data_IF_592078756015
#
_entry.id   IF_592078756015
#
_cell.length_a   1.000
_cell.length_b   1.000
_cell.length_c   1.000
_cell.angle_alpha   90.00
_cell.angle_beta   90.00
_cell.angle_gamma   90.00
#
_symmetry.space_group_name_H-M   'P 1'
#
loop_
_entity.id
_entity.type
_entity.pdbx_description
1 polymer ?
#
# COMPACT_ATOMS: atom_id res chain seq x y z
N UNK A 1 -19.65 4.37 2.76
CA UNK A 1 -18.93 3.04 2.40
C UNK A 1 -18.30 3.05 1.03
N UNK A 2 -19.63 2.38 0.37
CA UNK A 2 -19.50 2.66 -1.04
C UNK A 2 -18.11 3.68 -1.95
N UNK A 3 -18.51 4.94 -0.88
CA UNK A 3 -17.41 5.81 -1.73
C UNK A 3 -15.73 5.41 -1.19
N UNK A 4 -15.54 4.20 -0.51
CA UNK A 4 -13.80 4.32 -0.24
C UNK A 4 -13.83 3.62 -0.78
N UNK A 5 -14.18 2.66 -2.43
CA UNK A 5 -13.94 1.77 -3.22
C UNK A 5 -13.08 2.36 -3.92
N UNK A 6 -12.14 1.76 -4.48
CA UNK A 6 -10.84 2.97 -5.45
C UNK A 6 -10.52 4.32 -5.25
N UNK A 7 -10.18 3.87 -3.82
CA UNK A 7 -9.68 5.10 -2.68
C UNK A 7 -8.08 4.37 -2.38
N UNK A 8 -7.41 5.05 -1.80
CA UNK A 8 -5.49 4.86 -1.06
C UNK A 8 -5.63 5.19 0.47
N UNK A 9 -4.79 4.74 1.11
CA UNK A 9 -5.13 5.34 2.33
C UNK A 9 -4.35 4.17 3.23
N UNK A 10 -4.36 4.82 4.63
CA UNK A 10 -3.75 4.01 5.40
C UNK A 10 -4.30 3.38 6.49
N UNK A 11 -3.85 2.06 7.40
CA UNK A 11 -4.94 1.63 8.03
C UNK A 11 -3.51 1.04 9.48
N UNK A 12 -3.53 2.35 10.40
CA UNK A 12 -2.43 2.35 11.50
C UNK A 12 -2.81 1.60 12.12
N UNK A 13 -2.49 0.14 12.16
CA UNK A 13 -2.94 -0.60 13.30
C UNK A 13 -1.66 -1.75 14.04
N UNK A 14 -1.83 -1.59 15.42
CA UNK A 14 -1.10 -2.21 16.20
C UNK A 14 -1.86 -3.45 17.51
N UNK A 15 -0.99 -4.61 17.96
CA UNK A 15 -1.67 -5.81 18.45
C UNK A 15 -2.37 -4.67 19.53
N UNK A 16 -2.17 -3.78 20.37
CA UNK A 16 -2.69 -2.99 21.17
C UNK A 16 -4.01 -2.32 21.09
N UNK A 17 -4.56 -2.14 19.63
CA UNK A 17 -5.52 -1.63 19.31
C UNK A 17 -6.79 -2.87 19.25
N UNK A 18 -6.10 -3.89 19.78
CA UNK A 18 -6.96 -5.16 19.38
C UNK A 18 -7.29 -5.58 18.09
N UNK A 19 -7.75 -6.95 18.28
CA UNK A 19 -7.68 -7.89 17.30
C UNK A 19 -9.34 -7.88 16.05
N UNK A 20 -10.17 -7.33 16.99
CA UNK A 20 -11.45 -7.02 16.29
C UNK A 20 -11.51 -6.02 14.64
N UNK A 21 -10.47 -5.35 14.96
CA UNK A 21 -10.37 -4.62 13.86
C UNK A 21 -10.19 -5.13 12.49
N UNK A 22 -9.68 -6.42 12.71
CA UNK A 22 -9.25 -6.96 11.05
C UNK A 22 -10.22 -8.15 11.70
N UNK A 23 -10.44 -8.64 10.24
CA UNK A 23 -11.07 -10.26 10.18
C UNK A 23 -10.04 -11.17 10.22
N UNK A 24 -10.87 -11.98 11.29
CA UNK A 24 -9.78 -13.06 12.14
C UNK A 24 -9.34 -14.25 11.63
N UNK A 25 -9.37 -14.57 9.88
CA UNK A 25 -8.31 -15.29 8.99
C UNK A 25 -7.29 -14.55 8.83
N UNK A 26 -7.46 -13.07 8.52
CA UNK A 26 -6.33 -12.07 8.05
C UNK A 26 -5.37 -11.65 9.52
N UNK A 27 -5.58 -11.50 10.64
CA UNK A 27 -5.11 -11.33 11.52
C UNK A 27 -3.80 -11.37 11.45
N UNK A 28 -3.21 -12.74 11.29
CA UNK A 28 -2.38 -13.52 11.87
C UNK A 28 -1.22 -12.87 10.48
N UNK A 29 -1.85 -12.58 9.38
CA UNK A 29 -1.01 -12.16 8.07
C UNK A 29 -0.84 -10.70 8.37
N UNK A 30 -1.78 -9.76 8.86
CA UNK A 30 -1.91 -8.46 9.52
C UNK A 30 -0.33 -8.14 10.00
N UNK A 31 0.75 -7.66 9.41
CA UNK A 31 1.51 -6.77 9.62
C UNK A 31 1.25 -5.46 10.64
N UNK A 32 1.92 -5.38 11.82
CA UNK A 32 1.37 -3.78 12.40
C UNK A 32 2.30 -2.38 11.87
N UNK A 33 1.52 -1.43 11.22
CA UNK A 33 2.21 -0.81 10.75
C UNK A 33 1.54 0.93 10.89
N UNK A 34 2.04 1.74 10.40
CA UNK A 34 1.70 2.65 10.25
C UNK A 34 1.91 3.72 9.04
N UNK A 35 2.97 3.63 7.73
CA UNK A 35 3.36 4.08 7.14
C UNK A 35 2.74 3.08 5.74
N UNK A 36 2.58 2.18 5.61
CA UNK A 36 2.07 1.06 4.58
C UNK A 36 0.48 2.02 3.85
N UNK A 37 0.51 1.67 2.58
CA UNK A 37 -0.20 2.43 1.92
C UNK A 37 -1.09 1.13 1.41
N UNK A 38 -2.51 1.14 1.53
CA UNK A 38 -3.64 0.24 0.76
C UNK A 38 -4.30 1.01 -0.07
N UNK A 39 -4.39 -0.19 -1.13
CA UNK A 39 -5.52 0.12 -1.93
C UNK A 39 -7.25 -0.85 -1.68
N UNK A 40 -7.69 0.54 -1.42
CA UNK A 40 -9.06 -0.50 -1.51
C UNK A 40 -10.18 -0.88 -2.38
N UNK A 41 -10.22 -1.94 -2.31
CA UNK A 41 -10.60 -2.82 -3.90
C UNK A 41 -12.18 -3.28 -3.49
N UNK A 42 -12.73 -3.24 -2.28
CA UNK A 42 -14.26 -3.48 -2.26
C UNK A 42 -14.36 -3.90 -1.07
N UNK A 43 -15.71 -4.04 -0.88
CA UNK A 43 -16.51 -4.17 0.44
C UNK A 43 -17.18 -5.40 0.29
N UNK A 44 -17.06 -6.22 1.80
CA UNK A 44 -17.54 -7.29 2.32
C UNK A 44 -17.95 -7.68 3.34
N UNK A 45 -19.42 -7.70 3.22
CA UNK A 45 -20.16 -7.11 4.27
C UNK A 45 -20.02 -5.94 5.57
N UNK A 46 -19.64 -6.16 6.17
CA UNK A 46 -19.28 -4.82 7.17
C UNK A 46 -17.51 -4.73 7.06
N UNK A 47 -16.89 -5.46 6.64
CA UNK A 47 -15.84 -4.97 6.07
C UNK A 47 -14.71 -3.99 5.25
N UNK A 48 -14.02 -3.29 5.28
CA UNK A 48 -13.48 -2.95 3.75
C UNK A 48 -12.48 -4.08 3.46
N UNK A 49 -12.21 -4.47 2.20
CA UNK A 49 -11.14 -4.84 1.79
C UNK A 49 -10.16 -4.42 1.23
N UNK A 50 -9.20 -4.36 1.60
CA UNK A 50 -8.01 -3.56 1.40
C UNK A 50 -6.91 -4.60 0.57
N UNK A 51 -5.94 -3.77 -0.26
CA UNK A 51 -4.86 -4.64 -1.33
C UNK A 51 -3.56 -3.75 -0.73
N UNK A 52 -2.41 -5.05 -0.82
CA UNK A 52 -1.41 -4.67 -0.27
C UNK A 52 -0.53 -5.05 -1.25
N UNK A 53 0.28 -4.78 -2.26
CA UNK A 53 0.96 -5.68 -3.97
C UNK A 53 -0.05 -6.88 -4.04
N UNK A 54 -0.05 -8.21 -3.31
CA UNK A 54 -0.75 -9.53 -3.19
C UNK A 54 -1.67 -9.85 -2.38
N UNK A 55 -1.09 -9.12 -1.32
CA UNK A 55 -1.81 -9.78 0.08
C UNK A 55 -3.43 -8.94 0.23
N UNK A 56 -4.23 -9.55 0.38
CA UNK A 56 -5.88 -8.58 0.50
C UNK A 56 -5.79 -8.94 2.17
N UNK A 57 -6.46 -7.92 2.89
CA UNK A 57 -7.22 -8.24 4.19
C UNK A 57 -8.23 -7.52 4.23
N UNK A 58 -9.39 -7.92 5.28
CA UNK A 58 -10.76 -7.45 5.74
C UNK A 58 -10.59 -6.54 6.90
N UNK A 59 -10.96 -5.77 6.66
CA UNK A 59 -10.57 -4.31 7.92
C UNK A 59 -11.58 -3.93 8.38
N UNK A 60 -12.01 -3.62 9.78
CA UNK A 60 -13.01 -2.51 9.66
C UNK A 60 -12.35 -0.70 9.51
N UNK A 61 -14.25 -0.57 8.77
CA UNK A 61 -13.21 0.61 8.13
C UNK A 61 -13.06 1.99 9.03
N UNK A 62 -13.51 1.75 10.12
CA UNK A 62 -13.28 2.90 11.05
C UNK A 62 -11.75 3.41 11.21
N UNK A 63 -11.02 2.49 11.16
CA UNK A 63 -9.58 2.55 11.28
C UNK A 63 -8.99 3.42 9.92
N UNK A 64 -9.38 3.55 9.10
CA UNK A 64 -8.92 3.80 7.48
C UNK A 64 -8.64 5.04 7.71
N UNK A 65 -7.74 5.41 7.25
CA UNK A 65 -7.28 7.06 6.91
C UNK A 65 -6.66 7.36 5.34
N UNK A 66 -7.64 7.88 5.01
CA UNK A 66 -7.58 8.55 3.54
C UNK A 66 -6.49 9.27 2.66
N UNK A 67 -5.90 8.72 1.68
CA UNK A 67 -5.07 9.97 1.42
C UNK A 67 -4.92 9.96 0.10
N UNK A 68 -4.13 10.66 -0.83
CA UNK A 68 -4.58 11.19 -2.35
C UNK A 68 -3.87 9.81 -2.78
N UNK A 69 -4.21 10.03 -4.43
CA UNK A 69 -3.99 9.00 -5.13
C UNK A 69 -2.70 8.62 -5.38
N UNK A 70 -1.99 7.50 -4.78
CA UNK A 70 -0.18 7.44 -5.72
C UNK A 70 -0.33 7.97 -7.22
N UNK A 71 0.57 8.18 -7.68
CA UNK A 71 1.37 8.33 -8.84
C UNK A 71 1.25 6.92 -9.43
N UNK A 72 1.74 6.15 -9.12
CA UNK A 72 2.44 4.55 -9.01
C UNK A 72 1.26 3.64 -8.45
N UNK A 73 1.15 2.37 -8.62
CA UNK A 73 0.39 1.42 -8.07
C UNK A 73 1.07 0.57 -8.21
N UNK A 74 0.70 -0.76 -7.32
CA UNK A 74 0.84 -1.65 -7.10
C UNK A 74 1.05 -2.72 -8.60
N UNK A 75 2.39 -3.33 -8.85
CA UNK A 75 2.77 -4.26 -10.15
C UNK A 75 2.89 -3.00 -11.16
N UNK A 76 2.62 -1.88 -11.38
CA UNK A 76 3.21 -0.88 -12.34
C UNK A 76 4.93 -1.26 -12.40
N UNK A 77 4.89 -1.06 -14.01
CA UNK A 77 6.24 -1.05 -14.26
C UNK A 77 6.95 0.21 -14.50
N UNK A 78 8.14 0.21 -13.80
CA UNK A 78 8.52 1.63 -13.90
C UNK A 78 10.33 1.27 -14.43
N UNK A 79 10.80 2.30 -14.61
CA UNK A 79 12.27 3.05 -15.15
C UNK A 79 12.95 3.81 -14.15
N UNK A 80 13.68 3.10 -13.43
CA UNK A 80 14.51 4.55 -12.30
C UNK A 80 15.66 5.12 -13.36
N UNK A 81 15.50 6.55 -12.74
CA UNK A 81 16.18 7.66 -13.83
C UNK A 81 18.05 7.65 -13.41
N UNK A 82 17.97 6.82 -12.36
CA UNK A 82 19.58 6.88 -11.84
C UNK A 82 20.21 5.33 -12.73
N UNK A 83 19.66 4.34 -13.09
CA UNK A 83 20.63 3.36 -13.34
C UNK A 83 19.87 2.64 -14.92
N UNK A 84 18.36 3.45 -15.19
CA UNK A 84 17.23 3.10 -16.50
C UNK A 84 17.27 1.21 -16.01
N UNK A 85 17.08 1.18 -14.86
CA UNK A 85 16.63 -0.40 -14.58
C UNK A 85 15.16 -0.50 -14.23
N UNK A 86 14.69 -1.36 -15.48
CA UNK A 86 12.92 -1.66 -15.40
C UNK A 86 12.82 -2.52 -13.77
N UNK A 87 11.83 -1.96 -13.77
CA UNK A 87 11.27 -2.64 -11.51
C UNK A 87 10.00 -2.56 -11.80
N UNK A 88 9.35 -3.73 -11.23
CA UNK A 88 8.08 -3.21 -11.00
C UNK A 88 7.84 -3.44 -9.10
N UNK A 89 6.74 -1.98 -8.81
CA UNK A 89 6.53 -1.57 -7.68
C UNK A 89 5.54 -2.73 -6.97
N UNK A 90 6.53 -2.98 -5.64
CA UNK A 90 5.89 -4.17 -4.92
C UNK A 90 5.60 -3.35 -3.49
N UNK A 91 5.70 -2.35 -3.02
CA UNK A 91 5.47 -1.53 -2.10
C UNK A 91 5.58 -0.37 -2.09
N UNK A 92 4.23 0.03 -1.47
CA UNK A 92 3.94 1.86 -1.06
C UNK A 92 3.77 2.02 0.19
N UNK A 93 4.58 2.87 0.78
CA UNK A 93 4.64 3.74 2.13
C UNK A 93 4.64 5.40 1.74
N UNK A 94 3.72 5.56 2.99
CA UNK A 94 3.57 7.10 2.97
C UNK A 94 4.37 7.50 4.36
N UNK A 95 5.35 8.92 3.72
CA UNK A 95 6.01 9.31 4.70
C UNK A 95 5.55 10.40 5.03
N UNK A 96 5.11 10.59 6.08
CA UNK A 96 4.34 11.59 7.41
C UNK A 96 5.18 12.92 7.07
N UNK A 97 6.43 13.18 7.42
CA UNK A 97 6.74 14.47 7.12
C UNK A 97 6.64 15.15 6.11
N UNK A 98 7.09 14.67 4.78
CA UNK A 98 6.93 15.47 3.64
C UNK A 98 5.70 15.14 2.97
N UNK A 99 5.06 14.33 3.51
CA UNK A 99 3.62 14.37 3.09
C UNK A 99 3.59 13.56 1.16
N UNK A 100 4.43 12.42 0.96
CA UNK A 100 4.42 11.80 0.17
C UNK A 100 4.76 10.69 -0.28
N UNK A 101 4.59 9.92 -1.19
CA UNK A 101 4.25 8.49 -1.32
C UNK A 101 5.98 7.75 -1.81
N UNK A 102 6.11 7.19 -0.94
CA UNK A 102 7.55 6.23 -1.07
C UNK A 102 7.14 5.35 -1.71
N UNK A 103 8.42 4.71 -2.28
CA UNK A 103 7.95 3.42 -3.52
C UNK A 103 9.28 2.57 -3.66
N UNK A 104 9.08 1.35 -3.44
CA UNK A 104 9.81 0.11 -3.42
C UNK A 104 9.77 -0.47 -4.46
N UNK A 105 10.50 -0.98 -5.61
CA UNK A 105 10.96 -1.79 -6.33
C UNK A 105 11.54 -3.52 -6.38
N UNK A 106 11.08 -4.11 -7.31
CA UNK A 106 11.35 -5.22 -7.42
C UNK A 106 12.31 -5.46 -8.82
N UNK A 107 13.78 -5.32 -8.97
CA UNK A 107 14.18 -5.74 -10.21
C UNK A 107 14.79 -7.29 -10.48
N UNK A 108 13.86 -8.03 -11.74
CA UNK A 108 14.38 -9.13 -12.08
C UNK A 108 13.27 -10.15 -10.93
N UNK A 109 12.70 -9.87 -9.69
CA UNK A 109 12.00 -10.67 -9.64
C UNK A 109 12.47 -10.24 -7.97
N UNK A 110 13.55 -9.55 -7.88
CA UNK A 110 14.28 -9.57 -6.66
C UNK A 110 13.85 -7.72 -5.83
N UNK A 111 13.11 -7.92 -4.61
CA UNK A 111 13.20 -7.01 -4.08
C UNK A 111 14.18 -5.82 -3.65
N UNK A 112 14.70 -4.35 -3.88
CA UNK A 112 15.27 -3.50 -3.53
C UNK A 112 15.10 -3.07 -1.99
N UNK A 113 15.84 -2.61 -1.77
CA UNK A 113 15.75 -1.59 -0.22
C UNK A 113 15.98 -0.38 -0.31
N UNK A 114 15.97 0.25 -1.34
CA UNK A 114 16.55 1.69 -1.59
C UNK A 114 14.98 1.99 -2.04
N UNK A 115 14.77 3.41 -1.19
CA UNK A 115 13.54 4.17 -1.41
C UNK A 115 13.27 4.91 -2.72
N UNK A 116 12.26 5.13 -3.74
CA UNK A 116 12.40 6.27 -4.74
C UNK A 116 10.98 6.70 -4.39
N UNK A 117 11.14 8.47 -4.37
CA UNK A 117 10.31 9.19 -4.43
C UNK A 117 9.71 9.24 -6.25
N UNK A 118 8.70 9.86 -6.23
CA UNK A 118 8.32 9.85 -7.88
C UNK A 118 8.70 10.48 -8.72
N UNK A 119 9.59 11.50 -8.61
CA UNK A 119 10.55 11.89 -9.26
C UNK A 119 12.10 11.35 -9.52
N UNK A 120 12.03 9.98 -9.28
CA UNK A 120 12.96 9.79 -9.36
C UNK A 120 13.02 8.28 -10.20
N UNK A 121 11.03 8.34 -11.12
CA UNK A 121 10.63 6.71 -11.44
C UNK A 121 10.30 7.41 -12.60
N UNK A 122 10.33 6.73 -14.30
CA UNK A 122 8.83 7.26 -14.77
C UNK A 122 7.97 5.70 -15.06
N UNK A 123 7.04 5.97 -16.03
CA UNK A 123 6.16 4.49 -16.11
C UNK A 123 6.70 3.79 -17.26
N UNK A 124 7.51 2.48 -17.71
CA UNK A 124 7.38 1.51 -18.47
C UNK A 124 6.71 1.61 -19.67
N UNK A 125 6.57 2.11 -20.72
CA UNK A 125 6.33 2.37 -21.26
C UNK A 125 6.22 0.55 -22.52
#
# INVERSE_FOLDING_TARGET
MKDLINTWGLYPWFNEDGGELIHPEDIRQFTPNNTKVFHCIGLEDEYMILQSATAQFRVNPENYKRLNVPLYRFRDQIVTNDQERIGEIHEIEWHYRDKEFIYYISVEGVNKTRRYKEHELKRYE
#
